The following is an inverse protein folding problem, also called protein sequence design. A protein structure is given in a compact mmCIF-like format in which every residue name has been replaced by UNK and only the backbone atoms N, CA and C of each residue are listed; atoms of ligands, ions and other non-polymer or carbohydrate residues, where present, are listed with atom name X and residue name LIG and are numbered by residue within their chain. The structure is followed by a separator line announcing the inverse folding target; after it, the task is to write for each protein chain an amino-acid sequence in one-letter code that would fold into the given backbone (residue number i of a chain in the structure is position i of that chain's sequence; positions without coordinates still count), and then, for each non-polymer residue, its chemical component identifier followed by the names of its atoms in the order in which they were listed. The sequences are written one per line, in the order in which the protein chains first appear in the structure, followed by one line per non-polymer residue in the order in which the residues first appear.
data_IF_494119090968
#
_entry.id   IF_494119090968
#
_cell.length_a   1.000
_cell.length_b   1.000
_cell.length_c   1.000
_cell.angle_alpha   90.00
_cell.angle_beta   90.00
_cell.angle_gamma   90.00
#
_symmetry.space_group_name_H-M   'P 1'
#
loop_
_entity.id
_entity.type
_entity.pdbx_description
1 polymer ?
#
# COMPACT_ATOMS: atom_id res chain seq x y z
N UNK A 1 -75.16 -6.35 9.46
CA UNK A 1 -74.68 -4.99 8.77
C UNK A 1 -74.63 -4.87 7.19
N UNK A 2 -75.85 -3.94 6.30
CA UNK A 2 -75.63 -3.88 5.40
C UNK A 2 -74.85 -2.47 4.62
N UNK A 3 -73.71 -2.30 4.08
CA UNK A 3 -73.24 -1.36 3.27
C UNK A 3 -73.67 -1.22 1.88
N UNK A 4 -74.14 0.07 1.39
CA UNK A 4 -74.33 0.49 0.10
C UNK A 4 -73.54 -0.16 -0.59
N UNK A 5 -74.13 -0.46 -1.73
CA UNK A 5 -73.27 -1.12 -3.11
C UNK A 5 -72.17 -0.21 -3.51
N UNK A 6 -71.99 1.12 -3.60
CA UNK A 6 -70.86 2.04 -3.33
C UNK A 6 -70.06 1.83 -2.70
N UNK A 7 -70.13 1.87 -1.09
CA UNK A 7 -69.23 1.75 -0.25
C UNK A 7 -68.48 0.17 -0.35
N UNK A 8 -69.15 -0.94 -0.86
CA UNK A 8 -68.08 -2.03 -0.79
C UNK A 8 -67.91 -2.30 -2.17
N UNK A 9 -67.89 -1.54 -2.97
CA UNK A 9 -66.79 -1.00 -4.12
C UNK A 9 -65.64 -0.54 -3.77
N UNK A 10 -66.06 0.58 -2.97
CA UNK A 10 -64.81 1.32 -2.20
C UNK A 10 -64.30 0.48 -1.25
N UNK A 11 -64.43 -0.12 -0.91
CA UNK A 11 -63.81 -0.84 0.37
C UNK A 11 -63.05 -2.32 -0.36
N UNK A 12 -63.43 -2.70 -1.77
CA UNK A 12 -62.96 -3.62 -2.24
C UNK A 12 -61.56 -3.20 -3.09
N UNK A 13 -61.46 -1.55 -3.62
CA UNK A 13 -60.81 -1.01 -4.04
C UNK A 13 -59.08 -0.43 -3.30
N UNK A 14 -59.92 -0.28 -1.68
CA UNK A 14 -58.79 0.22 -0.52
C UNK A 14 -58.44 -1.24 -0.18
N UNK A 15 -59.11 -2.76 0.18
CA UNK A 15 -58.30 -3.60 -0.11
C UNK A 15 -57.40 -4.35 -1.14
N UNK A 16 -57.37 -4.31 -2.24
CA UNK A 16 -56.39 -4.00 -3.07
C UNK A 16 -55.20 -3.31 -3.05
N UNK A 17 -55.57 -2.32 -3.04
CA UNK A 17 -54.18 -1.07 -2.63
C UNK A 17 -53.63 -1.57 -1.43
N UNK A 18 -54.06 -1.98 -0.43
CA UNK A 18 -53.50 -2.41 0.92
C UNK A 18 -52.82 -3.69 0.50
N UNK A 19 -53.55 -4.30 -0.43
CA UNK A 19 -52.29 -5.68 -0.84
C UNK A 19 -51.56 -5.59 -1.55
N UNK A 20 -51.53 -4.45 -2.13
CA UNK A 20 -50.87 -4.50 -3.43
C UNK A 20 -49.40 -3.12 -2.50
N UNK A 21 -49.83 -1.90 -1.72
CA UNK A 21 -48.52 -1.68 -0.50
C UNK A 21 -48.05 -2.76 0.28
N UNK A 22 -48.80 -3.96 0.53
CA UNK A 22 -48.02 -4.64 1.46
C UNK A 22 -47.21 -5.61 0.82
N UNK A 23 -47.00 -6.06 -0.88
CA UNK A 23 -46.33 -6.81 -1.73
C UNK A 23 -45.23 -6.04 -1.72
N UNK A 24 -45.44 -4.51 -2.06
CA UNK A 24 -44.17 -3.45 -2.59
C UNK A 24 -43.23 -3.34 -1.29
N UNK A 25 -43.92 -3.34 -0.05
CA UNK A 25 -43.03 -3.39 0.85
C UNK A 25 -42.45 -4.81 1.39
N UNK A 26 -43.13 -5.65 0.99
CA UNK A 26 -42.12 -6.86 1.18
C UNK A 26 -40.70 -7.17 0.41
N UNK A 27 -41.29 -6.40 -1.07
CA UNK A 27 -40.47 -6.96 -2.04
C UNK A 27 -39.25 -5.53 -2.10
N UNK A 28 -39.30 -4.40 -1.57
CA UNK A 28 -38.30 -3.55 -0.92
C UNK A 28 -37.84 -4.09 0.28
N UNK A 29 -38.11 -4.45 1.10
CA UNK A 29 -37.72 -4.44 2.22
C UNK A 29 -36.50 -6.51 2.11
N UNK A 30 -37.31 -7.18 1.27
CA UNK A 30 -36.37 -8.75 0.97
C UNK A 30 -35.67 -8.40 -0.41
N UNK A 31 -35.25 -7.69 -1.04
CA UNK A 31 -34.50 -7.29 -2.29
C UNK A 31 -33.50 -9.10 -2.37
N UNK A 32 -34.05 -9.38 -3.57
CA UNK A 32 -33.17 -10.40 -3.62
C UNK A 32 -31.36 -10.01 -3.74
N UNK A 33 -31.30 -8.99 -4.45
CA UNK A 33 -30.03 -8.30 -4.93
C UNK A 33 -29.36 -7.60 -3.94
N UNK A 34 -30.28 -7.52 -2.97
CA UNK A 34 -29.44 -6.94 -1.60
C UNK A 34 -28.11 -7.97 -1.25
N UNK A 35 -28.11 -8.89 -1.32
CA UNK A 35 -27.55 -9.89 -0.16
C UNK A 35 -26.23 -10.01 -1.23
N UNK A 36 -26.22 -9.92 -2.09
CA UNK A 36 -25.27 -9.93 -3.90
C UNK A 36 -24.82 -8.77 -3.92
N UNK A 37 -25.44 -7.41 -3.48
CA UNK A 37 -24.73 -5.99 -3.39
C UNK A 37 -23.65 -5.95 -1.96
N UNK A 38 -24.24 -6.88 -0.81
CA UNK A 38 -23.54 -6.95 -0.09
C UNK A 38 -22.03 -7.70 0.39
N UNK A 39 -22.25 -9.17 -0.64
CA UNK A 39 -21.31 -9.59 -0.97
C UNK A 39 -20.26 -9.12 -1.33
N UNK A 40 -20.71 -8.39 -2.05
CA UNK A 40 -19.65 -7.08 -3.58
C UNK A 40 -18.97 -6.54 -2.61
N UNK A 41 -19.56 -5.74 -2.12
CA UNK A 41 -19.25 -4.39 -1.22
C UNK A 41 -18.16 -5.22 -0.24
N UNK A 42 -18.38 -6.36 0.26
CA UNK A 42 -17.23 -6.55 1.16
C UNK A 42 -16.44 -7.28 0.58
N UNK A 43 -16.15 -7.96 -0.17
CA UNK A 43 -15.17 -7.64 -1.11
C UNK A 43 -14.50 -7.21 -2.11
N UNK A 44 -15.24 -6.03 -2.15
CA UNK A 44 -14.37 -4.80 -2.77
C UNK A 44 -13.83 -3.89 -1.22
N UNK A 45 -14.07 -4.26 -0.18
CA UNK A 45 -13.45 -3.64 1.02
C UNK A 45 -12.41 -4.38 1.32
N UNK A 46 -12.47 -5.32 1.37
CA UNK A 46 -11.41 -6.25 1.71
C UNK A 46 -10.42 -6.37 0.22
N UNK A 47 -10.66 -6.04 -0.74
CA UNK A 47 -9.88 -5.84 -1.54
C UNK A 47 -8.73 -4.42 -1.53
N UNK A 48 -9.94 -3.57 -1.15
CA UNK A 48 -8.96 -2.28 -0.93
C UNK A 48 -8.35 -1.83 0.07
N UNK A 49 -8.93 -2.86 1.33
CA UNK A 49 -7.28 -3.03 3.04
C UNK A 49 -6.32 -3.39 2.44
N UNK A 50 -6.07 -4.95 1.81
CA UNK A 50 -5.07 -4.81 0.80
C UNK A 50 -3.99 -4.45 0.36
N UNK A 51 -5.08 -4.02 -0.87
CA UNK A 51 -4.41 -2.82 -2.07
C UNK A 51 -4.10 -1.36 -0.95
N UNK A 52 -4.39 -0.98 0.28
CA UNK A 52 -3.85 0.00 0.92
C UNK A 52 -2.70 -0.76 1.75
N UNK A 53 -2.66 -1.50 2.57
CA UNK A 53 -1.47 -2.47 3.23
C UNK A 53 -0.38 -2.41 2.37
N UNK A 54 -0.38 -2.90 1.04
CA UNK A 54 0.55 -3.22 0.05
C UNK A 54 0.95 -1.56 -0.67
N UNK A 55 0.15 -0.79 -0.68
CA UNK A 55 0.87 0.43 -1.12
C UNK A 55 1.76 0.98 0.02
N UNK A 56 1.48 1.03 1.30
CA UNK A 56 2.03 1.44 2.36
C UNK A 56 3.07 0.96 2.32
N UNK A 57 3.68 -0.90 2.60
CA UNK A 57 4.49 -1.43 2.08
C UNK A 57 5.39 -0.72 1.50
N UNK A 58 4.73 -0.91 0.37
CA UNK A 58 5.66 -0.10 -0.72
C UNK A 58 6.38 1.31 -0.44
N UNK A 59 5.82 1.79 -0.02
CA UNK A 59 6.20 3.58 0.63
C UNK A 59 7.36 3.24 1.36
N UNK A 60 7.29 2.08 2.41
CA UNK A 60 8.55 2.30 3.41
C UNK A 60 9.79 2.00 2.61
N UNK A 61 9.48 0.80 1.90
CA UNK A 61 10.74 0.17 0.98
C UNK A 61 11.20 1.29 0.22
N UNK A 62 10.32 1.84 -0.40
CA UNK A 62 10.73 3.31 -1.39
C UNK A 62 11.64 4.10 -0.30
N UNK A 63 11.12 4.66 0.51
CA UNK A 63 11.93 5.61 1.89
C UNK A 63 13.19 4.40 2.17
N UNK A 64 13.30 3.01 2.41
CA UNK A 64 14.42 2.86 2.91
C UNK A 64 15.71 2.42 1.83
N UNK A 65 14.91 2.63 0.23
CA UNK A 65 15.82 2.75 -0.98
C UNK A 65 16.76 3.79 -1.15
N UNK A 66 15.66 4.94 -0.66
CA UNK A 66 16.44 5.97 -0.78
C UNK A 66 16.89 6.32 -0.20
N UNK A 67 17.17 6.06 1.63
CA UNK A 67 17.98 6.18 2.44
C UNK A 67 19.58 5.05 2.50
N UNK A 68 19.28 4.44 1.66
CA UNK A 68 20.48 3.13 1.24
C UNK A 68 21.23 3.88 0.11
N UNK A 69 20.76 4.28 -0.88
CA UNK A 69 21.51 4.97 -1.66
C UNK A 69 21.98 6.35 -1.40
N UNK A 70 21.57 6.91 -0.09
CA UNK A 70 22.38 8.68 -0.08
C UNK A 70 23.56 7.84 1.33
N UNK A 71 23.02 6.78 1.81
CA UNK A 71 24.25 6.15 2.84
C UNK A 71 25.44 5.51 1.53
N UNK A 72 25.25 5.20 0.80
CA UNK A 72 26.52 4.51 -0.45
C UNK A 72 26.58 5.75 -1.08
N UNK A 73 26.13 6.84 -1.18
CA UNK A 73 26.54 8.15 -2.06
C UNK A 73 27.42 8.59 -1.41
N UNK A 74 27.16 9.00 -0.37
CA UNK A 74 28.37 9.28 1.14
C UNK A 74 29.45 8.68 1.58
N UNK A 75 29.40 7.26 1.40
CA UNK A 75 30.60 6.27 1.59
C UNK A 75 31.75 6.65 0.01
N UNK A 76 30.91 7.07 -0.91
CA UNK A 76 31.37 6.98 -2.51
C UNK A 76 32.47 8.41 -2.90
N UNK A 77 32.04 9.39 -1.85
CA UNK A 77 32.11 10.69 -1.78
C UNK A 77 33.61 10.93 -0.61
N UNK A 78 33.46 9.77 0.38
CA UNK A 78 34.48 9.92 1.00
C UNK A 78 35.94 9.27 0.34
N UNK A 79 35.39 7.98 -0.20
CA UNK A 79 36.44 7.05 -0.71
C UNK A 79 36.93 8.06 -1.92
N UNK A 80 36.54 8.61 -2.52
CA UNK A 80 36.76 9.76 -3.90
C UNK A 80 37.87 10.55 -3.02
N UNK A 81 37.28 11.71 -1.59
CA UNK A 81 38.18 12.06 -1.25
C UNK A 81 39.46 11.36 -0.51
N UNK A 82 39.42 10.57 -0.26
CA UNK A 82 41.04 9.43 0.42
C UNK A 82 41.62 9.10 -0.49
N UNK A 83 40.92 8.66 -1.79
CA UNK A 83 41.85 8.23 -2.96
C UNK A 83 42.58 10.17 -3.67
N UNK A 84 41.66 10.99 -3.60
CA UNK A 84 42.54 12.29 -4.08
C UNK A 84 43.43 12.75 -3.26
N UNK A 85 43.53 12.42 -1.92
CA UNK A 85 44.17 12.58 -1.10
C UNK A 85 45.67 11.96 -0.90
N UNK A 86 45.53 10.55 -1.46
CA UNK A 86 46.22 9.63 -1.42
C UNK A 86 46.97 10.12 -2.70
N UNK A 87 46.98 10.28 -3.87
CA UNK A 87 46.99 10.18 -5.12
C UNK A 87 47.87 11.97 -4.88
N UNK A 88 47.72 13.11 -3.99
CA UNK A 88 48.82 14.07 -4.42
C UNK A 88 49.67 13.95 -3.54
N UNK A 89 50.15 13.03 -2.84
CA UNK A 89 51.09 12.42 -2.51
C UNK A 89 51.68 13.21 -0.75
N UNK A 90 50.53 12.68 0.43
CA UNK A 90 50.88 12.42 1.33
C UNK A 90 51.96 12.09 1.97
N UNK A 91 52.81 12.98 2.15
CA UNK A 91 54.37 12.82 2.93
C UNK A 91 54.65 12.13 4.01
N UNK A 92 54.19 11.34 5.21
CA UNK A 92 54.06 10.94 6.08
C UNK A 92 53.27 9.11 5.72
N UNK A 93 54.61 8.29 5.73
CA UNK A 93 54.52 6.87 6.02
C UNK A 93 53.26 6.32 6.70
N UNK A 94 53.15 6.23 7.86
CA UNK A 94 52.19 6.62 8.71
C UNK A 94 50.78 6.79 8.10
N UNK A 95 50.16 8.11 7.43
CA UNK A 95 49.31 8.53 6.98
C UNK A 95 48.65 8.10 6.00
N UNK A 96 49.70 7.38 5.06
CA UNK A 96 49.22 6.58 3.93
C UNK A 96 48.92 5.23 4.28
N UNK A 97 49.79 4.54 5.08
CA UNK A 97 48.87 2.68 5.57
C UNK A 97 47.89 3.27 6.17
N UNK A 98 47.13 4.21 7.16
CA UNK A 98 46.24 4.52 7.80
C UNK A 98 45.16 4.76 6.72
N UNK A 99 45.63 5.51 5.60
CA UNK A 99 44.37 5.99 4.54
C UNK A 99 44.21 4.82 3.50
N UNK A 100 45.68 3.96 3.48
CA UNK A 100 44.84 2.80 2.61
C UNK A 100 44.09 1.56 3.25
N UNK A 101 44.13 1.55 4.84
CA UNK A 101 43.65 0.64 5.45
C UNK A 101 41.77 1.24 5.48
N UNK A 102 41.85 2.50 5.69
CA UNK A 102 40.40 2.90 5.90
C UNK A 102 39.51 2.73 4.05
N UNK A 103 40.52 3.28 3.04
CA UNK A 103 39.74 2.94 2.10
C UNK A 103 39.67 1.87 1.69
N UNK A 104 40.12 0.32 2.53
CA UNK A 104 39.98 -1.14 2.53
C UNK A 104 38.17 -0.81 3.12
N UNK A 105 37.98 -0.70 4.23
CA UNK A 105 37.01 -0.47 5.18
C UNK A 105 36.13 0.50 4.33
N UNK A 106 35.98 1.17 3.94
CA UNK A 106 34.95 2.21 3.43
C UNK A 106 34.33 0.99 1.66
N UNK A 107 35.31 0.11 1.26
CA UNK A 107 34.99 0.09 0.19
C UNK A 107 33.99 -1.96 0.55
N UNK A 108 34.02 -2.13 1.78
CA UNK A 108 33.53 -3.46 2.64
C UNK A 108 32.21 -2.67 2.46
N UNK A 109 32.71 -1.25 3.30
CA UNK A 109 30.89 -1.11 3.99
C UNK A 109 30.40 -0.74 2.38
N UNK A 110 30.68 -0.08 1.24
CA UNK A 110 29.82 0.20 0.14
C UNK A 110 29.49 -1.08 -0.41
N UNK A 111 30.21 -2.56 -0.03
CA UNK A 111 30.03 -3.27 -0.85
C UNK A 111 28.83 -4.15 0.09
N UNK A 112 28.77 -3.87 1.07
CA UNK A 112 27.67 -4.24 2.72
C UNK A 112 26.11 -3.82 1.78
N UNK A 113 26.49 -2.39 1.98
CA UNK A 113 25.39 -1.61 1.37
C UNK A 113 24.82 -1.51 -0.11
N UNK A 114 25.39 -2.32 -0.87
CA UNK A 114 24.76 -2.27 -2.26
C UNK A 114 24.08 -3.61 -1.99
N UNK A 115 24.49 -4.39 -1.26
CA UNK A 115 23.82 -6.00 -1.22
C UNK A 115 22.33 -5.90 -0.41
N UNK A 116 22.74 -4.40 0.32
CA UNK A 116 21.58 -4.30 1.23
C UNK A 116 20.11 -3.75 0.45
N UNK A 117 20.73 -2.64 -0.14
CA UNK A 117 20.09 -2.54 -1.38
C UNK A 117 19.73 -3.26 -2.22
N UNK A 118 20.08 -3.78 -2.91
CA UNK A 118 19.66 -5.08 -3.53
C UNK A 118 18.82 -5.85 -2.69
N UNK A 119 18.82 -6.44 -1.59
CA UNK A 119 17.83 -6.80 -1.35
C UNK A 119 16.66 -6.23 -1.00
N UNK A 120 16.71 -5.05 -0.74
CA UNK A 120 15.15 -4.15 -0.20
C UNK A 120 14.49 -4.13 -1.20
N UNK A 121 15.29 -3.44 -2.59
CA UNK A 121 14.82 -3.73 -4.10
C UNK A 121 14.13 -5.21 -4.59
N UNK A 122 14.72 -5.76 -4.20
CA UNK A 122 13.65 -7.70 -4.43
C UNK A 122 12.92 -7.73 -3.68
N UNK A 123 12.68 -7.65 -2.72
CA UNK A 123 11.50 -7.39 -1.83
C UNK A 123 10.57 -6.57 -2.31
N UNK A 124 10.49 -5.34 -2.96
CA UNK A 124 9.55 -3.96 -3.38
C UNK A 124 9.36 -4.78 -4.67
N UNK A 125 9.92 -5.46 -5.57
CA UNK A 125 9.60 -6.47 -6.45
C UNK A 125 8.18 -7.25 -6.47
N UNK A 126 8.61 -7.82 -5.19
CA UNK A 126 7.81 -8.83 -5.04
C UNK A 126 6.69 -8.25 -3.85
N UNK A 127 6.31 -7.46 -3.91
CA UNK A 127 4.75 -6.67 -3.48
C UNK A 127 4.32 -5.94 -4.80
#
# INVERSE_FOLDING_TARGET
MKAEVAQQRSLLELANLDAELSRITHRSTHLPQREAFERARMQHNAAGDRLAAVRIAVEDLDAQVSRLEAEIEAVRQREDRDRSLLASGATDVKQLSDLQHELETLQRRQTSLEDSLLEVMERREEL
#
